data_IF_479205165343
#
_entry.id   IF_479205165343
#
_cell.length_a   1.000
_cell.length_b   1.000
_cell.length_c   1.000
_cell.angle_alpha   90.00
_cell.angle_beta   90.00
_cell.angle_gamma   90.00
#
_symmetry.space_group_name_H-M   'P 1'
#
loop_
_entity.id
_entity.type
_entity.pdbx_description
1 polymer ?
#
# COMPACT_ATOMS: atom_id res chain seq x y z
N UNK A 1 -20.66 -2.75 8.67
CA UNK A 1 -19.37 -2.92 8.17
C UNK A 1 -19.03 -4.46 7.73
N UNK A 2 -18.21 -4.59 6.51
CA UNK A 2 -17.91 -5.98 6.31
C UNK A 2 -16.82 -6.09 7.86
N UNK A 3 -17.43 -7.79 7.98
CA UNK A 3 -16.25 -7.86 9.32
C UNK A 3 -14.73 -9.03 8.74
N UNK A 4 -13.70 -8.17 8.68
CA UNK A 4 -12.44 -8.23 8.39
C UNK A 4 -11.94 -9.74 9.32
N UNK A 5 -11.39 -10.97 8.82
CA UNK A 5 -11.06 -11.95 8.87
C UNK A 5 -9.21 -11.37 10.12
N UNK A 6 -8.75 -10.78 10.84
CA UNK A 6 -7.13 -10.35 10.94
C UNK A 6 -6.49 -11.19 11.42
N UNK A 7 -5.24 -11.64 11.04
CA UNK A 7 -4.40 -12.41 11.71
C UNK A 7 -4.07 -11.85 13.17
N UNK A 8 -4.19 -12.78 14.04
CA UNK A 8 -3.59 -12.01 15.31
C UNK A 8 -2.11 -12.83 16.07
N UNK A 9 -1.13 -13.80 15.19
CA UNK A 9 0.04 -13.83 15.26
C UNK A 9 0.98 -12.40 15.02
N UNK A 10 2.11 -12.66 15.22
CA UNK A 10 3.04 -11.40 14.58
C UNK A 10 3.42 -12.86 13.19
N UNK A 11 3.15 -11.82 12.28
CA UNK A 11 3.65 -12.22 10.84
C UNK A 11 4.27 -11.41 10.14
N UNK A 12 4.55 -10.14 10.57
CA UNK A 12 5.63 -9.15 10.24
C UNK A 12 7.35 -9.71 9.36
N UNK A 13 7.53 -9.23 8.55
CA UNK A 13 9.09 -9.23 8.08
C UNK A 13 10.02 -8.83 9.42
N UNK A 14 9.47 -8.54 10.16
CA UNK A 14 10.50 -7.82 11.28
C UNK A 14 10.39 -7.96 12.71
N UNK A 15 10.93 -7.80 13.60
CA UNK A 15 10.84 -8.02 14.97
C UNK A 15 9.77 -6.97 15.87
N UNK A 16 9.26 -7.52 16.59
CA UNK A 16 8.45 -6.77 17.03
C UNK A 16 9.16 -5.99 18.18
N UNK A 17 8.86 -4.65 18.76
CA UNK A 17 9.35 -3.95 19.70
C UNK A 17 8.92 -3.44 20.58
N UNK A 18 9.85 -4.44 22.53
CA UNK A 18 8.25 -4.10 23.22
C UNK A 18 8.27 -2.72 24.28
N UNK A 19 9.17 -1.72 23.24
CA UNK A 19 8.56 -0.02 23.67
C UNK A 19 7.10 0.34 22.97
N UNK A 20 6.95 -0.55 22.29
CA UNK A 20 5.60 0.27 21.18
C UNK A 20 4.49 -1.36 21.73
N UNK A 21 3.26 -0.84 22.07
CA UNK A 21 1.85 -1.57 21.88
C UNK A 21 1.36 -1.92 21.05
N UNK A 22 1.25 -3.00 20.06
CA UNK A 22 0.69 -3.30 19.11
C UNK A 22 -0.42 -4.24 19.04
N UNK A 23 -1.58 -3.24 18.16
CA UNK A 23 -2.54 -3.77 17.99
C UNK A 23 -3.47 -3.68 16.34
N UNK A 24 -4.69 -4.41 16.21
CA UNK A 24 -4.79 -4.28 15.16
C UNK A 24 -6.52 -3.57 15.08
N UNK A 25 -6.78 -3.04 13.82
CA UNK A 25 -7.91 -2.09 13.52
C UNK A 25 -8.91 -2.07 12.65
N UNK A 26 -9.67 -1.81 12.24
CA UNK A 26 -10.26 -1.77 10.64
C UNK A 26 -10.69 -0.14 10.65
N UNK A 27 -10.71 0.43 9.86
CA UNK A 27 -11.56 1.49 9.12
C UNK A 27 -12.69 1.70 7.59
N UNK A 28 -12.95 2.16 7.51
CA UNK A 28 -13.28 2.60 6.04
C UNK A 28 -13.42 3.78 5.73
N UNK A 29 -12.87 3.64 4.19
CA UNK A 29 -12.86 4.75 3.33
C UNK A 29 -14.01 5.49 2.75
N UNK A 30 -14.39 6.62 1.82
CA UNK A 30 -15.86 6.83 1.10
C UNK A 30 -16.19 6.12 0.50
N UNK A 31 -15.24 5.33 -0.34
CA UNK A 31 -15.97 4.18 -1.19
C UNK A 31 -16.92 3.18 -0.46
N UNK A 32 -17.12 2.95 0.92
CA UNK A 32 -17.25 1.46 1.67
C UNK A 32 -16.92 0.81 2.01
N UNK A 33 -15.44 0.86 1.52
CA UNK A 33 -14.61 -0.42 1.59
C UNK A 33 -13.55 -0.74 3.06
N UNK A 34 -13.77 -1.44 3.55
CA UNK A 34 -13.43 -1.66 5.01
C UNK A 34 -11.67 -1.70 4.58
N UNK A 35 -10.91 -0.99 5.58
CA UNK A 35 -9.71 -1.49 5.35
C UNK A 35 -9.19 -1.79 6.93
N UNK A 36 -7.86 -2.99 6.36
CA UNK A 36 -6.95 -3.43 8.06
C UNK A 36 -5.84 -2.10 7.75
N UNK A 37 -5.73 -2.14 9.51
CA UNK A 37 -4.56 -1.49 9.88
C UNK A 37 -3.65 -2.07 10.90
N UNK A 38 -1.98 -2.17 11.50
CA UNK A 38 -1.54 -2.34 12.21
C UNK A 38 -1.40 -1.12 12.97
N UNK A 39 -1.86 -1.45 14.20
CA UNK A 39 -1.53 -0.13 15.20
C UNK A 39 -0.35 0.12 15.61
N UNK A 40 0.44 0.93 16.03
CA UNK A 40 1.70 1.02 16.83
C UNK A 40 1.68 2.43 18.00
N UNK A 41 1.70 2.28 19.29
CA UNK A 41 1.39 3.12 19.88
C UNK A 41 2.97 3.35 21.02
N UNK A 42 3.62 4.39 21.29
CA UNK A 42 4.59 4.31 22.33
C UNK A 42 4.03 3.85 23.86
N UNK A 43 4.79 2.93 24.35
CA UNK A 43 3.92 2.90 25.97
C UNK A 43 4.16 3.77 26.66
N UNK A 44 3.74 4.22 27.77
CA UNK A 44 3.95 5.18 29.21
C UNK A 44 4.26 6.60 28.00
N UNK A 45 2.68 6.97 27.30
CA UNK A 45 2.66 8.21 27.22
C UNK A 45 1.57 9.05 27.42
N UNK A 46 1.62 9.83 28.45
CA UNK A 46 1.13 11.06 28.47
C UNK A 46 0.06 11.92 27.66
N UNK A 47 -1.07 12.24 27.59
CA UNK A 47 -1.93 13.45 26.79
C UNK A 47 -1.67 12.96 25.19
N UNK A 48 -1.94 13.68 24.32
CA UNK A 48 -2.32 13.95 23.22
C UNK A 48 -1.11 13.28 22.10
N UNK A 49 -1.29 12.60 21.18
CA UNK A 49 0.41 12.20 20.64
C UNK A 49 -0.16 13.00 18.90
N UNK A 50 1.01 12.90 18.34
CA UNK A 50 1.31 13.46 16.98
C UNK A 50 0.80 12.10 16.44
N UNK A 51 0.33 12.02 15.12
CA UNK A 51 -0.04 10.65 14.49
C UNK A 51 0.56 10.35 13.04
N UNK A 52 0.97 9.54 12.42
CA UNK A 52 0.89 9.17 11.15
C UNK A 52 0.46 7.79 10.72
N UNK A 53 -0.15 8.01 9.57
CA UNK A 53 -0.68 6.85 8.62
C UNK A 53 0.71 6.44 7.30
N UNK A 54 1.13 4.85 7.50
CA UNK A 54 2.18 4.67 6.77
C UNK A 54 0.66 3.71 5.82
N UNK A 55 2.02 3.61 4.19
CA UNK A 55 1.18 2.73 3.46
C UNK A 55 2.42 3.20 2.36
N UNK A 56 2.15 1.71 1.84
CA UNK A 56 2.99 1.78 0.33
C UNK A 56 4.32 0.56 0.36
N UNK A 57 5.07 -0.42 -0.05
CA UNK A 57 5.14 0.04 -1.72
C UNK A 57 3.88 -0.66 -2.42
N UNK A 58 3.84 -0.02 -3.34
CA UNK A 58 2.55 0.07 -4.26
C UNK A 58 2.45 -2.14 -4.68
N UNK A 59 1.61 -2.57 -4.31
CA UNK A 59 1.87 -4.55 -4.12
C UNK A 59 2.40 -4.91 -2.87
N UNK A 60 3.11 -3.94 -2.01
CA UNK A 60 3.31 -4.64 -0.74
C UNK A 60 1.89 -4.74 0.70
N UNK A 61 2.00 -5.26 1.57
CA UNK A 61 1.13 -5.33 2.21
C UNK A 61 1.42 -4.63 3.84
N UNK A 62 1.11 -4.49 4.96
CA UNK A 62 1.43 -3.69 6.38
C UNK A 62 2.18 -4.65 6.97
N UNK A 63 2.40 -5.82 6.57
CA UNK A 63 3.67 -6.60 7.46
C UNK A 63 4.70 -6.49 6.87
N UNK A 64 4.95 -5.78 5.84
CA UNK A 64 6.38 -5.51 5.12
C UNK A 64 7.12 -4.18 5.49
N UNK A 65 7.66 -3.20 4.61
CA UNK A 65 8.56 -2.05 4.98
C UNK A 65 7.29 -0.94 5.91
N UNK A 66 6.15 -0.55 5.57
CA UNK A 66 4.98 0.21 6.23
C UNK A 66 4.64 -0.25 7.32
N UNK A 67 4.70 -1.50 7.92
CA UNK A 67 4.64 -1.60 9.14
C UNK A 67 6.10 -1.45 9.96
N UNK A 68 6.65 -1.91 9.48
CA UNK A 68 8.41 -1.24 9.91
C UNK A 68 8.58 0.35 10.12
N UNK A 69 8.35 1.18 9.04
CA UNK A 69 8.44 2.34 9.25
C UNK A 69 7.06 2.79 10.38
N UNK A 70 6.00 2.21 10.60
CA UNK A 70 4.90 2.69 11.72
C UNK A 70 5.20 2.41 12.71
N UNK A 71 6.23 1.14 13.30
CA UNK A 71 6.61 0.86 14.21
C UNK A 71 7.75 1.48 14.29
N UNK A 72 8.58 2.08 13.90
CA UNK A 72 10.00 3.16 14.02
C UNK A 72 9.48 4.29 14.10
N UNK A 73 8.20 5.07 13.79
CA UNK A 73 7.83 6.34 14.28
C UNK A 73 7.44 6.38 15.82
N UNK A 74 6.32 5.09 16.17
CA UNK A 74 6.12 4.77 17.30
C UNK A 74 6.92 5.03 18.44
N UNK A 75 8.48 4.29 17.99
CA UNK A 75 9.51 4.34 18.92
C UNK A 75 10.05 5.73 18.99
N UNK A 76 9.63 6.98 18.14
CA UNK A 76 9.79 8.18 17.92
C UNK A 76 8.61 8.74 18.67
N UNK A 77 7.94 8.17 19.56
CA UNK A 77 6.75 9.69 20.11
C UNK A 77 5.59 9.60 19.37
N UNK A 78 5.18 8.71 18.35
CA UNK A 78 4.22 8.59 17.08
C UNK A 78 3.29 7.75 17.98
N UNK A 79 1.68 8.34 17.51
CA UNK A 79 0.69 6.84 17.03
C UNK A 79 0.58 6.88 15.80
N UNK A 80 1.35 5.62 15.17
CA UNK A 80 1.91 5.19 13.67
C UNK A 80 0.65 4.03 13.86
N UNK A 81 0.55 4.15 12.41
CA UNK A 81 -0.61 2.98 11.86
C UNK A 81 -0.22 2.83 10.62
N UNK A 82 -0.17 1.49 10.29
CA UNK A 82 0.70 0.91 9.12
C UNK A 82 -0.97 0.15 8.10
N UNK A 83 -1.05 0.54 6.88
CA UNK A 83 -2.35 -0.16 6.88
C UNK A 83 -2.15 -1.04 5.12
N UNK A 84 -3.28 -1.87 4.80
CA UNK A 84 -3.73 -2.33 3.52
C UNK A 84 -4.32 -1.87 2.80
N UNK A 85 -3.85 -1.27 1.67
CA UNK A 85 -4.71 -0.95 0.49
C UNK A 85 -6.43 -1.17 0.58
N UNK A 86 -7.13 -0.74 -0.19
CA UNK A 86 -7.83 -1.76 -0.73
C UNK A 86 -7.54 -2.32 -1.59
N UNK A 87 -8.96 -3.42 -1.63
CA UNK A 87 -8.68 -4.79 -2.55
C UNK A 87 -7.18 -5.60 -2.43
N UNK A 88 -6.61 -5.38 -1.49
CA UNK A 88 -5.47 -6.13 -1.17
C UNK A 88 -4.84 -6.16 0.42
N UNK A 89 -3.79 -7.35 0.82
CA UNK A 89 -3.52 -7.55 2.35
C UNK A 89 -4.98 -8.39 3.13
N UNK A 90 -4.95 -7.82 3.83
CA UNK A 90 -6.59 -8.48 4.90
C UNK A 90 -7.07 -7.16 5.03
N UNK A 91 -7.06 -6.06 3.79
CA UNK A 91 -8.63 -5.38 3.36
C UNK A 91 -9.25 -5.76 3.10
N UNK A 92 -10.79 -5.69 2.85
CA UNK A 92 -11.67 -5.76 2.22
C UNK A 92 -11.60 -5.11 0.72
N UNK A 93 -12.81 -5.67 0.25
CA UNK A 93 -13.49 -5.17 -1.30
C UNK A 93 -13.00 -5.72 -2.52
N UNK A 94 -13.81 -6.46 -3.51
CA UNK A 94 -13.78 -7.28 -4.85
C UNK A 94 -14.00 -6.19 -5.93
N UNK A 95 -13.42 -7.46 -7.08
CA UNK A 95 -12.82 -8.48 -6.86
C UNK A 95 -11.37 -7.84 -5.84
N UNK A 96 -10.69 -8.90 -5.73
CA UNK A 96 -9.25 -9.03 -5.28
C UNK A 96 -8.11 -8.52 -6.06
N UNK A 97 -7.09 -7.49 -5.36
CA UNK A 97 -5.84 -7.40 -6.17
C UNK A 97 -6.21 -6.59 -7.93
N UNK A 98 -7.06 -5.36 -7.23
CA UNK A 98 -7.06 -4.16 -8.35
C UNK A 98 -6.61 -2.84 -7.81
N UNK A 99 -6.31 -1.85 -7.82
CA UNK A 99 -5.70 -0.76 -7.57
C UNK A 99 -6.65 0.52 -8.42
N UNK A 100 -6.46 1.69 -8.07
CA UNK A 100 -7.10 2.76 -8.55
C UNK A 100 -6.31 3.89 -7.80
N UNK A 101 -6.18 5.02 -8.47
CA UNK A 101 -4.78 6.41 -7.72
C UNK A 101 -6.11 6.80 -7.21
N UNK A 102 -7.80 7.23 -7.74
CA UNK A 102 -8.46 7.75 -6.70
C UNK A 102 -8.47 6.88 -5.97
N UNK A 103 -9.03 5.80 -5.53
CA UNK A 103 -9.27 5.04 -4.31
C UNK A 103 -7.92 5.17 -3.62
N UNK A 104 -7.13 4.86 -3.68
CA UNK A 104 -5.80 4.52 -3.27
C UNK A 104 -5.17 5.86 -2.69
N UNK A 105 -5.36 7.45 -3.46
CA UNK A 105 -5.81 8.66 -2.81
C UNK A 105 -6.53 8.54 -1.43
N UNK A 106 -7.52 8.09 -1.64
CA UNK A 106 -8.81 7.91 -0.59
C UNK A 106 -8.49 7.18 0.55
N UNK A 107 -7.85 6.01 0.65
CA UNK A 107 -7.65 4.98 1.36
C UNK A 107 -6.14 5.95 2.64
N UNK A 108 -5.57 6.86 1.80
CA UNK A 108 -4.74 7.95 3.33
C UNK A 108 -5.60 8.88 3.83
N UNK A 109 -7.05 9.47 2.81
CA UNK A 109 -7.76 10.16 3.53
C UNK A 109 -8.55 9.81 4.35
N UNK A 110 -9.21 8.15 4.19
CA UNK A 110 -9.72 7.67 5.47
C UNK A 110 -8.70 7.14 6.40
N UNK A 111 -7.47 6.70 6.12
CA UNK A 111 -6.95 7.12 7.17
C UNK A 111 -6.35 7.85 8.14
N UNK A 112 -6.33 9.42 8.19
CA UNK A 112 -6.76 10.43 8.17
C UNK A 112 -7.80 10.66 9.20
N UNK A 113 -9.14 9.77 8.79
CA UNK A 113 -10.17 10.17 9.48
C UNK A 113 -10.09 8.99 10.81
N UNK A 114 -9.50 8.14 10.50
CA UNK A 114 -9.49 7.07 11.54
C UNK A 114 -8.50 7.47 12.30
N UNK A 115 -7.76 8.50 12.41
CA UNK A 115 -6.06 8.91 12.98
C UNK A 115 -6.76 10.00 14.04
N UNK A 116 -7.89 11.03 13.31
CA UNK A 116 -8.30 11.76 13.62
C UNK A 116 -9.30 12.20 15.07
N UNK A 117 -10.05 10.39 14.62
CA UNK A 117 -10.99 10.35 16.25
C UNK A 117 -11.20 9.91 17.39
N UNK A 118 -9.08 9.22 17.21
CA UNK A 118 -8.53 8.53 18.71
C UNK A 118 -8.52 9.51 19.90
N UNK A 119 -9.12 8.83 20.84
CA UNK A 119 -9.03 9.88 21.82
C UNK A 119 -7.38 10.38 22.38
N UNK A 120 -6.61 9.67 22.39
CA UNK A 120 -5.42 9.83 22.39
C UNK A 120 -4.32 10.28 21.52
N UNK A 121 -4.89 11.17 20.12
CA UNK A 121 -4.12 11.71 19.10
C UNK A 121 -4.72 12.84 19.13
N UNK A 122 -3.83 14.28 18.95
CA UNK A 122 -4.11 15.19 18.52
C UNK A 122 -4.33 15.52 16.95
N UNK A 123 -6.00 16.01 16.81
CA UNK A 123 -6.06 15.45 15.07
C UNK A 123 -5.13 17.02 14.72
N UNK A 124 -4.64 17.82 15.18
CA UNK A 124 -3.82 18.90 14.66
C UNK A 124 -2.35 18.71 14.11
N UNK A 125 -2.03 17.30 14.54
CA UNK A 125 -0.51 16.86 14.26
C UNK A 125 -0.44 15.53 13.65
N UNK A 126 -1.57 15.35 12.42
CA UNK A 126 -1.51 14.59 11.80
C UNK A 126 -0.42 14.38 10.75
N UNK A 127 0.18 13.82 10.26
CA UNK A 127 1.11 13.54 9.26
C UNK A 127 0.91 11.93 8.41
N UNK A 128 1.39 12.07 7.12
CA UNK A 128 1.70 10.27 6.67
C UNK A 128 2.76 10.35 5.57
N UNK A 129 3.11 9.11 5.59
CA UNK A 129 3.98 8.47 4.58
C UNK A 129 3.54 7.61 3.62
N UNK A 130 4.23 7.66 2.49
CA UNK A 130 4.47 7.09 1.36
C UNK A 130 5.40 6.14 0.61
N UNK A 131 6.03 4.91 0.76
CA UNK A 131 6.33 4.60 0.58
C UNK A 131 6.66 4.25 -1.29
N UNK A 132 7.63 4.02 -2.23
CA UNK A 132 7.23 3.71 -3.33
C UNK A 132 6.15 4.20 -3.83
N UNK A 133 5.26 3.62 -5.01
CA UNK A 133 4.11 4.01 -5.45
C UNK A 133 3.32 4.56 -4.95
N UNK A 134 3.12 4.58 -3.23
CA UNK A 134 2.04 5.41 -2.74
C UNK A 134 3.20 6.90 -2.03
N UNK A 135 3.80 6.82 -2.17
CA UNK A 135 4.51 8.41 -2.45
C UNK A 135 4.09 8.93 -3.14
N UNK A 136 3.50 8.74 -4.22
CA UNK A 136 2.47 9.68 -5.42
C UNK A 136 1.13 9.77 -4.51
N UNK A 137 0.36 8.49 -4.46
CA UNK A 137 -0.62 8.64 -3.59
C UNK A 137 -0.36 9.56 -2.31
N UNK A 138 0.48 9.67 -1.43
CA UNK A 138 0.61 10.09 -0.57
C UNK A 138 0.44 12.02 -0.90
N UNK A 139 1.57 12.47 -1.93
CA UNK A 139 1.35 13.55 -2.35
C UNK A 139 -0.13 14.24 -3.06
N UNK A 140 -0.99 13.28 -3.51
CA UNK A 140 -2.05 13.50 -4.18
C UNK A 140 -2.83 14.14 -2.82
N UNK A 141 -2.75 12.77 -1.76
CA UNK A 141 -3.72 13.04 -0.46
C UNK A 141 -3.51 14.21 0.56
N UNK A 142 -2.56 14.71 0.12
CA UNK A 142 -1.76 15.67 0.79
C UNK A 142 -2.06 17.16 -0.06
N UNK A 143 -2.51 17.11 -1.48
CA UNK A 143 -2.94 18.36 -1.84
C UNK A 143 -4.14 18.72 -1.75
N UNK A 144 -5.10 17.74 -1.03
CA UNK A 144 -7.03 17.75 -1.02
C UNK A 144 -7.17 17.73 0.33
N UNK A 145 -6.19 17.12 1.32
CA UNK A 145 -7.00 17.23 2.53
C UNK A 145 -6.08 17.80 3.84
N UNK A 146 -6.72 18.80 3.90
CA UNK A 146 -6.02 19.48 4.77
C UNK A 146 -5.92 19.69 5.70
N UNK A 147 -6.25 18.43 6.68
CA UNK A 147 -5.71 17.57 8.15
C UNK A 147 -4.49 17.52 7.97
N UNK A 148 -3.69 16.95 6.72
CA UNK A 148 -1.99 16.11 6.69
C UNK A 148 -1.61 17.37 6.41
N UNK A 149 -0.45 17.78 8.23
CA UNK A 149 0.06 18.56 8.52
C UNK A 149 1.85 18.46 7.55
N UNK A 150 2.02 17.03 7.29
CA UNK A 150 2.73 17.20 6.82
C UNK A 150 3.40 15.29 6.26
N UNK A 151 3.69 15.54 4.95
CA UNK A 151 3.48 14.36 4.08
C UNK A 151 5.39 14.08 3.55
N UNK A 152 5.96 12.78 3.52
CA UNK A 152 7.13 12.31 3.64
C UNK A 152 7.03 11.07 2.22
N UNK A 153 7.01 11.36 1.34
CA UNK A 153 7.55 10.42 0.05
C UNK A 153 8.79 9.84 0.01
N UNK A 154 9.09 8.45 0.16
CA UNK A 154 9.93 7.83 0.48
C UNK A 154 10.42 7.10 -1.38
N UNK A 155 11.84 7.21 -1.60
CA UNK A 155 11.91 6.44 -3.19
C UNK A 155 10.84 5.96 -3.91
N UNK A 156 10.08 7.35 -3.87
CA UNK A 156 8.32 7.53 -4.53
C UNK A 156 8.20 6.68 -6.36
N UNK A 157 7.19 6.84 -6.26
CA UNK A 157 7.27 6.36 -7.56
C UNK A 157 5.41 7.34 -7.74
N UNK A 158 5.61 7.70 -8.98
CA UNK A 158 4.14 8.16 -10.12
C UNK A 158 3.58 6.75 -10.54
N UNK A 159 2.76 6.30 -9.75
CA UNK A 159 2.16 5.18 -10.50
C UNK A 159 1.26 5.11 -12.13
N UNK A 160 0.71 6.56 -11.73
CA UNK A 160 -0.01 6.55 -13.18
C UNK A 160 1.07 6.97 -14.32
N UNK A 161 2.13 7.36 -14.08
CA UNK A 161 2.89 7.94 -15.05
C UNK A 161 3.53 6.33 -15.53
N UNK A 162 3.75 5.64 -14.72
CA UNK A 162 4.68 4.76 -15.29
C UNK A 162 3.63 3.58 -15.45
N UNK A 163 2.08 3.47 -15.30
CA UNK A 163 1.74 2.50 -15.76
C UNK A 163 1.49 2.90 -17.63
N UNK A 164 1.36 4.04 -17.49
CA UNK A 164 0.33 4.76 -18.66
C UNK A 164 1.97 4.82 -19.76
N UNK A 165 3.31 5.26 -19.31
CA UNK A 165 4.05 5.23 -20.08
C UNK A 165 5.64 4.64 -19.89
N UNK A 166 5.44 3.50 -18.80
CA UNK A 166 6.68 2.72 -18.48
C UNK A 166 7.72 3.17 -17.93
N UNK A 167 8.62 2.43 -17.29
CA UNK A 167 9.41 2.56 -16.49
C UNK A 167 10.79 3.55 -17.29
N UNK A 168 11.02 4.89 -16.77
CA UNK A 168 11.83 5.88 -17.09
C UNK A 168 11.28 6.20 -18.84
N UNK A 169 9.68 6.13 -19.15
CA UNK A 169 9.05 6.84 -20.11
C UNK A 169 9.40 5.43 -21.93
N UNK A 170 9.94 4.77 -21.26
CA UNK A 170 10.45 3.37 -22.06
C UNK A 170 9.02 2.98 -23.64
N UNK A 171 8.36 3.29 -22.74
CA UNK A 171 6.66 2.85 -23.37
C UNK A 171 5.78 4.48 -23.82
N UNK A 172 6.78 5.15 -23.91
CA UNK A 172 6.02 6.67 -24.40
C UNK A 172 5.75 6.60 -25.87
N UNK A 173 5.40 5.87 -26.57
CA UNK A 173 4.66 5.49 -28.07
C UNK A 173 3.43 5.38 -28.42
N UNK A 174 2.53 6.57 -29.66
CA UNK A 174 0.97 6.39 -28.86
C UNK A 174 0.43 4.92 -29.48
N UNK A 175 0.94 4.29 -30.70
CA UNK A 175 0.25 3.47 -31.02
C UNK A 175 0.69 2.07 -30.27
N UNK A 176 2.05 1.96 -28.97
CA UNK A 176 1.84 1.11 -28.25
C UNK A 176 1.26 1.15 -27.23
N UNK A 177 0.68 2.29 -26.67
CA UNK A 177 -0.11 2.62 -25.87
C UNK A 177 -1.70 2.10 -25.87
N UNK A 178 -2.04 2.74 -27.70
CA UNK A 178 -3.40 1.97 -27.84
C UNK A 178 -3.80 0.17 -28.20
N UNK A 179 -2.42 -0.39 -28.66
CA UNK A 179 -2.28 -1.39 -28.72
C UNK A 179 -2.42 -2.59 -26.94
N UNK A 180 -1.58 -1.98 -26.31
CA UNK A 180 -1.23 -2.46 -24.93
C UNK A 180 -3.50 -1.97 -24.64
N UNK A 181 -3.71 -0.95 -25.05
CA UNK A 181 -4.94 -0.96 -24.30
C UNK A 181 -6.30 -1.38 -24.97
N UNK A 182 -5.95 -2.22 -26.20
CA UNK A 182 -6.77 -2.93 -26.67
C UNK A 182 -6.33 -4.72 -26.42
N UNK A 183 -5.60 -4.72 -25.65
CA UNK A 183 -5.29 -6.12 -25.05
C UNK A 183 -5.60 -6.10 -23.90
N UNK A 184 -5.66 -4.90 -22.59
CA UNK A 184 -6.46 -4.77 -21.67
C UNK A 184 -7.74 -4.87 -21.69
N UNK A 185 -8.15 -4.25 -22.78
CA UNK A 185 -9.82 -4.44 -22.86
C UNK A 185 -10.20 -6.03 -23.28
N UNK A 186 -9.26 -6.42 -24.09
CA UNK A 186 -9.97 -8.65 -24.31
C UNK A 186 -9.65 -8.56 -23.71
N UNK A 187 -9.01 -8.61 -22.30
CA UNK A 187 -8.66 -9.53 -21.36
C UNK A 187 -9.37 -9.04 -20.42
N UNK A 188 -10.03 -8.05 -19.86
CA UNK A 188 -11.44 -7.43 -18.98
C UNK A 188 -12.51 -8.19 -19.70
N UNK A 189 -12.56 -8.80 -21.00
CA UNK A 189 -13.76 -9.44 -21.43
C UNK A 189 -13.78 -10.96 -21.37
N UNK A 190 -12.40 -11.14 -21.20
CA UNK A 190 -12.26 -12.59 -21.02
C UNK A 190 -12.85 -12.95 -19.63
N UNK A 191 -11.80 -11.62 -18.79
CA UNK A 191 -11.68 -12.14 -17.42
C UNK A 191 -13.57 -11.98 -16.94
N UNK A 192 -14.43 -11.63 -17.39
CA UNK A 192 -15.19 -11.04 -16.99
C UNK A 192 -16.04 -12.69 -17.61
N UNK A 193 -16.08 -13.19 -18.72
CA UNK A 193 -16.77 -14.36 -19.32
C UNK A 193 -16.58 -15.70 -18.17
N UNK A 194 -14.94 -15.88 -17.79
CA UNK A 194 -14.67 -16.52 -16.88
C UNK A 194 -14.98 -16.51 -15.32
N UNK A 195 -15.37 -15.56 -15.37
CA UNK A 195 -15.50 -14.88 -13.45
C UNK A 195 -14.73 -15.11 -12.50
N UNK A 196 -13.48 -14.98 -13.25
CA UNK A 196 -11.73 -14.95 -13.16
C UNK A 196 -11.01 -13.70 -13.47
N UNK A 197 -10.05 -13.53 -12.59
CA UNK A 197 -9.48 -12.20 -13.02
C UNK A 197 -7.75 -12.77 -12.98
N UNK A 198 -7.11 -12.59 -14.38
CA UNK A 198 -5.80 -13.19 -14.49
C UNK A 198 -4.99 -12.25 -13.59
N UNK A 199 -3.99 -12.35 -13.41
CA UNK A 199 -2.56 -11.78 -12.42
C UNK A 199 -1.61 -11.26 -13.87
N UNK A 200 -1.41 -10.52 -13.13
CA UNK A 200 0.30 -10.10 -13.82
C UNK A 200 1.54 -10.16 -13.55
N UNK A 201 1.79 -11.26 -12.57
CA UNK A 201 2.86 -11.71 -12.07
C UNK A 201 3.06 -11.04 -10.92
N UNK A 202 4.02 -11.08 -9.90
CA UNK A 202 4.98 -10.02 -9.11
C UNK A 202 5.98 -10.26 -9.60
N UNK A 203 6.80 -9.64 -8.50
CA UNK A 203 8.96 -10.04 -8.92
C UNK A 203 9.12 -11.50 -9.10
N UNK A 204 9.88 -11.96 -10.36
CA UNK A 204 10.63 -12.92 -10.60
C UNK A 204 10.94 -13.94 -9.55
N UNK A 205 10.71 -15.31 -9.88
CA UNK A 205 10.98 -16.07 -9.11
C UNK A 205 12.91 -16.41 -9.11
N UNK A 206 13.13 -16.12 -10.52
CA UNK A 206 14.31 -16.60 -10.57
C UNK A 206 15.14 -15.63 -11.45
N UNK A 207 15.76 -14.69 -10.80
CA UNK A 207 16.63 -13.69 -11.17
C UNK A 207 17.17 -13.94 -12.54
N UNK A 208 17.27 -13.24 -13.67
CA UNK A 208 17.98 -13.08 -14.85
C UNK A 208 19.54 -12.64 -14.57
N UNK A 209 20.42 -13.40 -15.33
CA UNK A 209 21.99 -13.33 -14.72
C UNK A 209 22.20 -11.21 -15.17
N UNK A 210 21.21 -10.73 -16.49
CA UNK A 210 21.45 -9.45 -16.95
C UNK A 210 20.91 -9.08 -16.18
N UNK A 211 19.89 -9.29 -15.28
CA UNK A 211 18.69 -8.29 -14.95
C UNK A 211 19.42 -7.13 -14.30
N UNK A 212 18.40 -5.67 -14.56
CA UNK A 212 19.16 -4.73 -14.12
C UNK A 212 19.01 -4.63 -12.65
N UNK A 213 19.62 -4.07 -11.74
CA UNK A 213 19.98 -3.67 -10.52
C UNK A 213 18.98 -3.51 -9.81
N UNK A 214 17.95 -2.72 -10.17
CA UNK A 214 16.38 -2.53 -9.51
C UNK A 214 15.33 -3.52 -9.83
N UNK A 215 15.90 -4.43 -10.62
CA UNK A 215 15.00 -5.96 -10.50
C UNK A 215 16.00 -6.31 -9.33
N UNK A 216 17.05 -6.49 -9.47
CA UNK A 216 17.72 -7.48 -8.73
C UNK A 216 17.42 -6.70 -6.95
N UNK A 217 17.40 -5.66 -6.70
CA UNK A 217 16.99 -5.21 -5.65
C UNK A 217 15.08 -5.71 -5.00
N UNK A 218 14.44 -5.59 -6.37
CA UNK A 218 12.88 -5.88 -5.95
C UNK A 218 13.10 -7.41 -5.62
N UNK A 219 13.88 -8.55 -6.34
CA UNK A 219 13.93 -9.52 -5.82
C UNK A 219 14.83 -10.08 -4.56
N UNK A 220 15.64 -9.26 -4.16
CA UNK A 220 16.98 -9.29 -3.17
C UNK A 220 15.65 -9.04 -1.86
N UNK A 221 14.00 -7.88 -2.16
CA UNK A 221 13.01 -7.84 -1.19
C UNK A 221 12.77 -8.88 -0.77
N UNK A 222 11.43 -8.51 -2.05
CA UNK A 222 10.18 -9.63 -1.89
C UNK A 222 10.20 -11.00 -2.27
N UNK A 223 11.75 -11.65 -2.91
CA UNK A 223 11.79 -12.94 -2.84
C UNK A 223 12.69 -13.90 -1.74
N UNK A 224 13.12 -12.77 -0.48
CA UNK A 224 13.65 -13.79 0.37
C UNK A 224 13.34 -13.24 1.84
N UNK A 225 13.55 -14.33 2.68
CA UNK A 225 13.21 -14.25 3.68
C UNK A 225 13.25 -12.38 4.78
N UNK A 226 13.71 -11.64 4.20
CA UNK A 226 13.92 -9.96 4.06
C UNK A 226 12.66 -9.29 4.26
N UNK A 227 11.78 -9.20 2.74
CA UNK A 227 10.82 -9.19 3.02
C UNK A 227 9.93 -9.25 2.12
N UNK A 228 9.62 -11.02 2.18
CA UNK A 228 8.71 -12.07 1.44
C UNK A 228 7.64 -12.32 2.53
N UNK A 229 6.40 -11.92 2.07
CA UNK A 229 5.04 -12.25 2.66
C UNK A 229 3.80 -12.85 1.79
N UNK A 230 3.69 -13.73 2.45
CA UNK A 230 2.24 -14.45 1.20
C UNK A 230 1.24 -13.75 0.92
N UNK A 231 0.67 -12.27 1.66
CA UNK A 231 -0.43 -11.83 1.07
C UNK A 231 0.01 -10.80 0.13
N UNK A 232 1.60 -10.32 -0.11
CA UNK A 232 1.92 -9.41 -0.64
C UNK A 232 2.24 -9.83 -2.42
N UNK A 233 1.33 -8.53 -3.00
CA UNK A 233 1.28 -8.80 -4.21
C UNK A 233 2.83 -9.05 -5.06
N UNK A 234 3.52 -8.00 -4.70
CA UNK A 234 4.95 -7.93 -5.23
C UNK A 234 5.85 -8.97 -5.08
N UNK A 235 5.39 -10.53 -3.50
CA UNK A 235 6.37 -11.34 -3.58
C UNK A 235 5.28 -12.56 -4.13
N UNK A 236 4.54 -12.07 -4.77
CA UNK A 236 3.39 -13.29 -5.24
C UNK A 236 2.86 -13.14 -6.38
N UNK A 237 1.71 -13.27 -6.91
CA UNK A 237 0.92 -13.71 -8.38
C UNK A 237 0.87 -11.90 -8.76
N UNK A 238 0.85 -11.01 -8.21
CA UNK A 238 0.80 -9.73 -8.43
C UNK A 238 -1.00 -9.00 -8.85
N UNK A 239 -0.76 -8.19 -9.27
CA UNK A 239 -2.22 -7.48 -9.51
C UNK A 239 -2.85 -7.79 -10.87
N UNK A 240 -4.37 -7.67 -10.63
CA UNK A 240 -5.04 -7.86 -11.94
C UNK A 240 -4.68 -7.37 -13.21
N UNK A 241 -4.27 -7.95 -14.10
CA UNK A 241 -3.75 -7.90 -15.48
C UNK A 241 -4.43 -6.56 -15.87
N UNK A 242 -5.88 -6.22 -15.77
CA UNK A 242 -6.27 -5.41 -15.91
C UNK A 242 -6.47 -3.81 -15.10
N UNK A 243 -5.69 -4.06 -14.00
CA UNK A 243 -5.52 -3.08 -12.91
C UNK A 243 -4.79 -1.92 -13.72
N UNK A 244 -4.16 -2.01 -14.55
CA UNK A 244 -3.54 -0.84 -15.12
C UNK A 244 -4.46 -0.43 -16.29
N UNK A 245 -5.67 -0.44 -15.82
CA UNK A 245 -6.99 0.46 -16.93
C UNK A 245 -7.27 1.60 -15.84
N UNK A 246 -6.22 2.21 -15.43
CA UNK A 246 -6.04 3.43 -14.70
C UNK A 246 -5.96 4.63 -15.04
#
# INVERSE_FOLDING_TARGET
>A
MEQLKLTQEWDKVFPKNDKVEHSKATFHNRYGITLAADVYVPKNVEGKLPAIAVSGPFGAVKEQTSGLYAQKMAELGFFAIAFDPSYTGESGGAPRYVASPDINTEDFCAAVDFLSVQENVDPERIGIIGICGWGGMAINAAAIDTRIKATAAMTMYDMTRVTANGYFDAEDSEQARFEKRKALNAQRTEDYKNDSYALAGGVVDQLPDDAPQFVADYYAYYKTPRGYHPRSLGSNGGWNVTSSLI
#
